data_IF_120947077189
#
_entry.id   IF_120947077189
#
_cell.length_a   1.000
_cell.length_b   1.000
_cell.length_c   1.000
_cell.angle_alpha   90.00
_cell.angle_beta   90.00
_cell.angle_gamma   90.00
#
_symmetry.space_group_name_H-M   'P 1'
#
loop_
_entity.id
_entity.type
_entity.pdbx_description
1 polymer ?
#
# COMPACT_ATOMS: atom_id res chain seq x y z
N UNK A 1 22.74 0.22 -11.90
CA UNK A 1 21.20 0.29 -10.27
C UNK A 1 22.26 1.23 -9.22
N UNK A 2 21.74 2.01 -8.81
CA UNK A 2 22.32 2.41 -7.26
C UNK A 2 21.36 1.88 -6.34
N UNK A 3 22.62 1.36 -5.45
CA UNK A 3 21.77 0.85 -4.06
C UNK A 3 20.47 1.28 -3.51
N UNK A 4 20.51 2.64 -3.81
CA UNK A 4 18.95 3.12 -2.89
C UNK A 4 17.77 2.94 -3.90
N UNK A 5 18.41 2.43 -5.26
CA UNK A 5 17.12 2.24 -6.52
C UNK A 5 16.50 0.67 -6.18
N UNK A 6 17.58 -0.36 -5.75
CA UNK A 6 17.31 -1.73 -5.86
C UNK A 6 16.52 -1.68 -4.72
N UNK A 7 17.10 -1.29 -3.37
CA UNK A 7 15.96 -1.04 -1.64
C UNK A 7 14.98 -0.51 -2.10
N UNK A 8 14.58 0.56 -2.85
CA UNK A 8 13.38 1.23 -3.25
C UNK A 8 12.31 0.45 -3.82
N UNK A 9 12.77 -0.93 -5.21
CA UNK A 9 11.71 -1.30 -5.74
C UNK A 9 11.51 -2.80 -4.54
N UNK A 10 12.93 -2.89 -3.89
CA UNK A 10 12.40 -4.45 -3.62
C UNK A 10 11.70 -3.74 -2.20
N UNK A 11 11.26 -2.37 -1.81
CA UNK A 11 10.50 -2.82 -0.42
C UNK A 11 9.29 -1.99 -1.24
N UNK A 12 8.81 -1.68 -2.36
CA UNK A 12 7.71 -1.67 -2.78
C UNK A 12 6.89 -2.56 -2.97
N UNK A 13 7.95 -3.82 -3.80
CA UNK A 13 7.63 -4.83 -4.37
C UNK A 13 6.96 -6.00 -2.69
N UNK A 14 7.73 -5.75 -1.88
CA UNK A 14 7.22 -6.08 -0.26
C UNK A 14 5.59 -5.71 -0.14
N UNK A 15 5.93 -4.57 0.07
CA UNK A 15 4.41 -3.44 0.18
C UNK A 15 3.44 -4.03 -0.60
N UNK A 16 3.22 -4.29 -2.24
CA UNK A 16 2.21 -5.02 -2.69
C UNK A 16 2.55 -6.09 -2.35
N UNK A 17 3.35 -7.18 -2.16
CA UNK A 17 2.87 -8.50 -1.69
C UNK A 17 2.29 -8.74 -0.42
N UNK A 18 2.85 -8.16 0.75
CA UNK A 18 1.81 -7.74 2.39
C UNK A 18 0.91 -7.18 2.08
N UNK A 19 0.57 -5.89 1.40
CA UNK A 19 -0.80 -5.38 1.21
C UNK A 19 -2.07 -6.61 1.03
N UNK A 20 -1.22 -7.07 -0.40
CA UNK A 20 -2.18 -8.33 -1.36
C UNK A 20 -2.74 -9.31 -0.80
N UNK A 21 -1.90 -9.85 0.37
CA UNK A 21 -1.77 -11.69 1.02
C UNK A 21 -3.09 -10.50 1.55
N UNK A 22 -2.90 -9.76 2.64
CA UNK A 22 -3.74 -9.10 3.81
C UNK A 22 -5.31 -8.79 3.54
N UNK A 23 -5.54 -8.17 2.26
CA UNK A 23 -6.89 -7.85 1.64
C UNK A 23 -7.58 -9.60 0.92
N UNK A 24 -6.77 -10.43 0.30
CA UNK A 24 -7.28 -11.59 -0.15
C UNK A 24 -7.32 -12.47 1.02
N UNK A 25 -6.25 -12.61 2.04
CA UNK A 25 -6.86 -13.45 3.21
C UNK A 25 -7.43 -13.39 3.98
N UNK A 26 -7.82 -12.20 4.07
CA UNK A 26 -9.16 -11.46 4.61
C UNK A 26 -10.36 -11.57 4.33
N UNK A 27 -10.27 -11.30 3.28
CA UNK A 27 -11.45 -11.96 1.91
C UNK A 27 -11.93 -13.85 2.56
N UNK A 28 -10.53 -14.17 2.03
CA UNK A 28 -10.89 -15.52 2.02
C UNK A 28 -11.43 -16.14 3.77
N UNK A 29 -10.67 -15.58 4.71
CA UNK A 29 -10.96 -15.77 6.09
C UNK A 29 -12.81 -15.71 6.62
N UNK A 30 -13.14 -14.94 5.83
CA UNK A 30 -14.06 -14.00 5.65
C UNK A 30 -14.98 -13.47 6.99
N UNK A 31 -13.74 -13.05 7.22
CA UNK A 31 -13.60 -12.08 8.78
C UNK A 31 -12.29 -11.65 9.19
N UNK A 32 -12.42 -9.86 10.09
CA UNK A 32 -11.07 -9.53 10.10
C UNK A 32 -10.58 -10.07 11.30
N UNK A 33 -9.06 -10.32 11.20
CA UNK A 33 -8.09 -10.64 12.49
C UNK A 33 -7.30 -10.35 12.80
N UNK A 34 -6.87 -10.32 13.84
CA UNK A 34 -5.08 -9.84 13.69
C UNK A 34 -3.74 -10.03 12.99
N UNK A 35 -3.99 -10.89 12.17
CA UNK A 35 -3.26 -11.56 11.19
C UNK A 35 -3.17 -10.66 10.08
N UNK A 36 -4.62 -10.32 10.01
CA UNK A 36 -4.81 -9.56 8.37
C UNK A 36 -4.27 -7.49 8.65
N UNK A 37 -4.45 -7.33 10.17
CA UNK A 37 -4.10 -6.02 10.22
C UNK A 37 -2.57 -5.92 10.61
N UNK A 38 -1.93 -7.18 11.05
CA UNK A 38 -0.10 -7.02 10.68
C UNK A 38 -0.02 -6.80 9.42
N UNK A 39 -0.83 -8.17 8.29
CA UNK A 39 -0.36 -7.87 7.08
C UNK A 39 -0.26 -6.65 6.42
N UNK A 40 -1.61 -5.30 6.87
CA UNK A 40 -1.90 -4.04 6.36
C UNK A 40 -0.64 -3.71 6.92
N UNK A 41 -0.45 -3.41 8.37
CA UNK A 41 0.49 -2.54 8.86
C UNK A 41 1.84 -3.08 8.19
N UNK A 42 2.85 -4.08 7.94
CA UNK A 42 3.50 -4.43 7.20
C UNK A 42 3.67 -3.61 5.64
N UNK A 43 2.72 -3.98 4.86
CA UNK A 43 2.29 -3.31 3.51
C UNK A 43 2.22 -1.65 3.64
N UNK A 44 1.59 -1.04 4.74
CA UNK A 44 1.79 0.41 4.66
C UNK A 44 3.64 1.01 5.12
N UNK A 45 4.26 -0.16 6.22
CA UNK A 45 5.86 0.01 6.37
C UNK A 45 6.53 0.47 4.90
N UNK A 46 6.25 -0.73 4.62
CA UNK A 46 7.37 -0.63 3.34
C UNK A 46 6.88 0.09 2.27
N UNK A 47 5.78 0.37 2.20
CA UNK A 47 5.28 1.58 0.72
C UNK A 47 5.68 2.91 1.21
N UNK A 48 5.61 2.99 2.65
CA UNK A 48 6.57 4.21 3.42
C UNK A 48 7.90 4.39 3.22
N UNK A 49 8.54 3.28 2.95
CA UNK A 49 10.08 3.13 3.21
C UNK A 49 10.45 3.13 1.75
N UNK A 50 9.66 2.73 0.77
CA UNK A 50 9.74 2.64 -1.14
C UNK A 50 9.62 3.85 -1.17
N UNK A 51 8.44 4.39 -1.15
CA UNK A 51 8.28 5.83 -1.44
C UNK A 51 9.12 6.87 -1.06
N UNK A 52 9.01 6.49 0.16
CA UNK A 52 10.84 7.71 1.23
C UNK A 52 11.56 7.62 -0.02
N UNK A 53 11.99 6.55 -0.17
CA UNK A 53 13.53 6.36 -0.59
C UNK A 53 13.18 6.92 -2.58
N UNK A 54 12.19 6.53 -3.39
CA UNK A 54 11.99 6.95 -4.59
C UNK A 54 12.06 8.61 -4.48
N UNK A 55 11.33 9.03 -3.76
CA UNK A 55 10.83 10.30 -3.24
C UNK A 55 12.42 11.20 -3.30
N UNK A 56 13.16 10.19 -2.51
CA UNK A 56 14.90 10.61 -2.06
C UNK A 56 15.73 11.12 -3.87
N UNK A 57 15.34 9.84 -4.21
CA UNK A 57 16.44 9.88 -5.45
C UNK A 57 15.32 10.40 -6.59
N UNK A 58 14.15 10.85 -6.72
CA UNK A 58 13.61 12.25 -7.73
C UNK A 58 14.03 13.48 -7.14
N UNK A 59 14.38 14.00 -6.38
CA UNK A 59 14.70 14.88 -5.78
C UNK A 59 16.49 15.31 -6.29
N UNK A 60 16.93 13.91 -6.71
CA UNK A 60 18.45 14.15 -6.71
C UNK A 60 18.54 14.30 -8.62
N UNK A 61 17.53 13.93 -9.52
CA UNK A 61 17.51 13.53 -10.87
C UNK A 61 16.48 14.01 -11.15
N UNK A 62 16.56 15.51 -12.35
CA UNK A 62 16.01 16.42 -12.98
C UNK A 62 14.85 15.96 -14.08
N UNK A 63 13.92 15.10 -13.72
CA UNK A 63 12.51 14.52 -14.32
C UNK A 63 11.34 14.90 -13.88
N UNK A 64 11.02 16.28 -14.37
CA UNK A 64 9.75 17.20 -13.72
C UNK A 64 8.29 16.22 -14.09
N UNK A 65 8.27 15.16 -14.63
CA UNK A 65 7.11 14.60 -15.54
C UNK A 65 6.51 13.68 -13.92
N UNK A 66 6.76 13.68 -12.83
CA UNK A 66 6.20 12.82 -11.81
C UNK A 66 5.31 13.19 -10.76
N UNK A 67 4.91 14.81 -10.98
CA UNK A 67 3.89 15.37 -9.78
C UNK A 67 2.41 14.53 -10.05
N UNK A 68 1.83 13.71 -10.73
CA UNK A 68 0.70 13.14 -10.73
C UNK A 68 1.19 11.50 -10.22
N UNK A 69 2.29 11.12 -10.18
CA UNK A 69 2.26 9.42 -9.67
C UNK A 69 2.66 9.92 -8.25
N UNK A 70 3.48 11.01 -7.57
CA UNK A 70 3.73 11.45 -6.39
C UNK A 70 2.21 11.96 -5.70
N UNK A 71 1.35 12.54 -6.25
CA UNK A 71 0.16 12.65 -5.33
C UNK A 71 -0.69 11.67 -5.57
N UNK A 72 -0.87 10.59 -6.18
CA UNK A 72 -1.62 9.66 -6.15
C UNK A 72 -0.89 8.33 -5.57
N UNK A 73 0.48 8.70 -5.23
CA UNK A 73 1.44 7.59 -4.40
C UNK A 73 1.16 7.75 -2.58
N UNK A 74 0.99 9.17 -2.68
CA UNK A 74 1.15 9.97 -1.29
C UNK A 74 -0.68 9.50 -0.61
N UNK A 75 -1.55 9.88 -1.77
CA UNK A 75 -2.97 10.07 -1.35
C UNK A 75 -3.21 8.32 -1.07
N UNK A 76 -2.80 7.23 -1.66
CA UNK A 76 -2.64 5.56 -1.33
C UNK A 76 -1.96 5.48 0.46
N UNK A 77 -0.80 5.98 0.19
CA UNK A 77 0.10 5.74 1.74
C UNK A 77 -1.17 6.27 2.99
N UNK A 78 -2.04 7.82 2.82
CA UNK A 78 -3.13 8.07 3.82
C UNK A 78 -3.77 7.00 3.61
N UNK A 79 -4.04 6.83 2.29
CA UNK A 79 -5.50 5.71 2.24
C UNK A 79 -5.09 4.17 2.30
N UNK A 80 -4.32 3.90 2.41
CA UNK A 80 -3.40 2.59 3.56
C UNK A 80 -3.45 2.91 4.91
N UNK A 81 -3.41 4.10 5.51
CA UNK A 81 -3.11 4.47 6.89
C UNK A 81 -4.48 4.49 7.35
N UNK A 82 -5.38 4.84 6.65
CA UNK A 82 -6.66 5.19 6.93
C UNK A 82 -7.25 3.83 7.58
N UNK A 83 -6.92 3.05 6.03
CA UNK A 83 -7.70 1.80 6.33
C UNK A 83 -6.50 0.70 7.61
N UNK A 84 -5.82 0.70 7.64
CA UNK A 84 -5.03 0.13 9.09
C UNK A 84 -6.03 0.82 9.81
N UNK A 85 -6.04 2.11 10.50
CA UNK A 85 -6.81 2.43 11.73
C UNK A 85 -8.20 2.08 11.72
N UNK A 86 -8.74 1.97 11.03
CA UNK A 86 -10.41 1.62 10.62
C UNK A 86 -10.27 -0.23 10.61
N UNK A 87 -9.16 -0.96 9.85
CA UNK A 87 -9.28 -2.12 10.62
C UNK A 87 -8.96 -2.30 12.19
N UNK A 88 -7.81 -1.49 12.85
CA UNK A 88 -7.68 -1.49 13.94
C UNK A 88 -9.16 -1.50 15.18
N UNK A 89 -9.93 -0.43 14.32
CA UNK A 89 -10.99 -0.26 15.32
C UNK A 89 -11.92 -0.81 15.31
N UNK A 90 -12.07 -1.38 13.88
CA UNK A 90 -13.33 -2.48 13.79
C UNK A 90 -12.60 -4.03 14.94
N UNK A 91 -12.16 -4.05 14.78
CA UNK A 91 -11.04 -5.17 15.58
C UNK A 91 -11.60 -5.30 16.70
N UNK A 92 -10.65 -3.96 17.08
CA UNK A 92 -11.57 -3.96 18.86
C UNK A 92 -13.37 -3.54 19.18
N UNK A 93 -13.70 -2.45 18.09
CA UNK A 93 -15.32 -2.27 19.19
C UNK A 93 -16.14 -2.44 17.64
N UNK A 94 -15.76 -3.61 16.68
CA UNK A 94 -16.38 -3.68 15.81
C UNK A 94 -17.48 -4.56 15.97
N UNK A 95 -18.78 -4.49 15.42
CA UNK A 95 -19.77 -5.98 15.38
C UNK A 95 -18.80 -7.19 14.33
N UNK A 96 -19.22 -8.53 14.83
CA UNK A 96 -18.85 -9.68 13.84
C UNK A 96 -19.70 -9.43 12.36
N UNK A 97 -20.87 -8.71 11.97
CA UNK A 97 -21.54 -8.57 11.17
C UNK A 97 -20.45 -7.04 10.11
N UNK A 98 -19.72 -6.30 10.91
CA UNK A 98 -18.78 -5.41 10.99
C UNK A 98 -17.36 -6.23 9.96
N UNK A 99 -16.81 -7.04 10.93
CA UNK A 99 -15.87 -7.94 10.95
C UNK A 99 -15.70 -8.99 9.76
N UNK A 100 -16.91 -9.22 9.42
CA UNK A 100 -17.28 -10.46 8.60
C UNK A 100 -17.55 -9.33 6.63
N UNK A 101 -17.77 -8.35 6.86
CA UNK A 101 -18.07 -7.08 5.68
C UNK A 101 -16.96 -6.34 5.51
N UNK A 102 -15.48 -6.23 6.38
CA UNK A 102 -14.90 -5.58 6.13
C UNK A 102 -13.97 -5.92 4.72
N UNK A 103 -13.62 -6.84 4.38
CA UNK A 103 -13.35 -7.43 3.09
C UNK A 103 -13.23 -6.50 2.18
N UNK A 104 -14.54 -6.21 1.87
CA UNK A 104 -15.59 -5.12 0.70
C UNK A 104 -14.83 -3.70 0.63
N UNK A 105 -14.66 -3.16 2.02
CA UNK A 105 -13.90 -1.86 1.94
C UNK A 105 -12.63 -2.28 1.84
N UNK A 106 -11.44 -3.51 2.50
CA UNK A 106 -10.03 -3.77 2.23
C UNK A 106 -9.51 -3.56 0.42
N UNK A 107 -10.92 -4.48 -0.56
CA UNK A 107 -10.76 -4.25 -1.75
C UNK A 107 -11.07 -3.08 -2.50
N UNK A 108 -11.78 -1.78 -2.22
CA UNK A 108 -11.65 -0.75 -2.50
C UNK A 108 -10.26 -0.27 -2.25
N UNK A 109 -10.03 -0.40 -1.18
CA UNK A 109 -8.94 0.74 -0.68
C UNK A 109 -7.58 0.60 -1.32
N UNK A 110 -7.27 -1.22 -1.71
CA UNK A 110 -6.65 -1.79 -2.68
C UNK A 110 -6.37 -2.01 -3.95
N UNK A 111 -8.05 -1.71 -4.14
CA UNK A 111 -7.80 -1.11 -6.07
C UNK A 111 -7.01 0.13 -6.60
N UNK A 112 -7.41 1.32 -5.14
CA UNK A 112 -6.70 2.27 -5.18
C UNK A 112 -5.64 2.74 -4.96
N UNK A 113 -5.17 2.14 -4.24
CA UNK A 113 -3.63 1.56 -3.95
C UNK A 113 -3.04 1.54 -5.05
N UNK A 114 -3.50 -0.13 -6.06
CA UNK A 114 -2.97 -0.39 -6.62
C UNK A 114 -2.56 0.50 -8.33
N UNK A 115 -3.28 1.87 -8.13
CA UNK A 115 -3.17 2.82 -8.92
C UNK A 115 -1.53 3.54 -9.08
N UNK A 116 -1.51 4.34 -8.07
CA UNK A 116 0.02 4.23 -8.43
C UNK A 116 0.74 3.75 -8.73
N UNK A 117 0.58 2.13 -7.94
CA UNK A 117 1.92 0.83 -7.76
C UNK A 117 2.10 0.84 -9.44
N UNK A 118 0.91 0.52 -10.74
CA UNK A 118 1.03 0.13 -11.74
C UNK A 118 1.48 1.26 -12.84
N UNK A 119 1.14 3.12 -12.21
CA UNK A 119 1.60 4.31 -12.81
C UNK A 119 3.33 4.39 -12.89
N UNK A 120 3.83 4.05 -11.32
CA UNK A 120 5.51 4.10 -11.18
C UNK A 120 6.09 2.84 -11.60
N UNK A 121 5.50 1.76 -11.76
CA UNK A 121 5.79 0.41 -12.76
C UNK A 121 5.93 0.61 -14.10
N UNK A 122 5.02 1.63 -14.58
CA UNK A 122 5.01 1.93 -16.49
C UNK A 122 6.04 3.07 -16.49
N UNK A 123 5.89 3.88 -15.58
CA UNK A 123 6.91 5.07 -15.99
C UNK A 123 8.52 4.34 -15.53
N UNK A 124 8.70 3.54 -14.46
CA UNK A 124 9.53 2.77 -14.07
C UNK A 124 10.41 2.15 -15.72
N UNK A 125 9.78 1.32 -16.46
CA UNK A 125 9.85 0.33 -17.52
C UNK A 125 10.65 1.68 -18.80
N UNK A 126 10.40 2.53 -18.67
CA UNK A 126 10.44 3.75 -19.76
C UNK A 126 9.64 3.34 -21.04
N UNK A 127 8.04 3.26 -20.99
CA UNK A 127 7.38 3.44 -22.49
C UNK A 127 7.15 4.75 -22.09
#
# INVERSE_FOLDING_TARGET
>A
MTIKLILAIVTITLAFVFYTIGVFSERHSGSLRIKHVVMFGLGLFFDTIGTTIMSAIAKNGATANFSLHQITGMAAIILMAFHLLWAIYVLIKGTEKAKSKFHKFSLLVWLFWLIPYIVGMIIGIGV
#
